data_IF_406333491620
#
_entry.id   IF_406333491620
#
_cell.length_a   1.000
_cell.length_b   1.000
_cell.length_c   1.000
_cell.angle_alpha   90.00
_cell.angle_beta   90.00
_cell.angle_gamma   90.00
#
_symmetry.space_group_name_H-M   'P 1'
#
loop_
_entity.id
_entity.type
_entity.pdbx_description
1 polymer ?
#
# COMPACT_ATOMS: atom_id res chain seq x y z
N UNK A 1 -17.24 22.46 -19.55
CA UNK A 1 -15.48 22.72 -20.10
C UNK A 1 -14.81 22.86 -18.31
N UNK A 2 -14.85 21.79 -17.97
CA UNK A 2 -13.87 22.13 -16.68
C UNK A 2 -12.47 22.52 -16.83
N UNK A 3 -12.16 23.92 -16.72
CA UNK A 3 -11.35 24.74 -16.30
C UNK A 3 -10.44 24.46 -15.15
N UNK A 4 -9.53 23.80 -15.52
CA UNK A 4 -8.22 22.93 -14.74
C UNK A 4 -7.54 23.52 -14.00
N UNK A 5 -7.27 24.06 -13.00
CA UNK A 5 -6.17 24.85 -12.26
C UNK A 5 -4.81 23.57 -12.45
N UNK A 6 -4.08 24.68 -13.12
CA UNK A 6 -3.01 23.84 -13.03
C UNK A 6 -2.03 23.53 -12.36
N UNK A 7 -2.41 22.50 -11.53
CA UNK A 7 -1.37 22.12 -10.01
C UNK A 7 0.00 22.02 -10.22
N UNK A 8 0.89 22.45 -9.44
CA UNK A 8 2.42 22.46 -9.91
C UNK A 8 2.37 21.42 -8.81
N UNK A 9 3.62 20.66 -8.92
CA UNK A 9 4.12 19.51 -7.92
C UNK A 9 5.56 19.25 -8.35
N UNK A 10 6.14 19.73 -7.23
CA UNK A 10 7.57 19.18 -6.82
C UNK A 10 7.80 18.06 -7.12
N UNK A 11 8.53 17.45 -7.61
CA UNK A 11 8.63 16.30 -7.65
C UNK A 11 10.48 15.67 -7.22
N UNK A 12 10.80 14.74 -6.75
CA UNK A 12 11.99 14.44 -6.26
C UNK A 12 12.21 13.06 -6.46
N UNK A 13 13.63 12.90 -7.30
CA UNK A 13 13.91 11.66 -7.44
C UNK A 13 15.52 11.26 -7.27
N UNK A 14 15.40 10.27 -6.69
CA UNK A 14 17.09 9.89 -6.58
C UNK A 14 17.56 8.63 -7.77
N UNK A 15 18.91 9.04 -7.51
CA UNK A 15 19.58 8.20 -9.02
C UNK A 15 20.51 7.55 -8.22
N UNK A 16 20.42 6.58 -8.27
CA UNK A 16 21.38 5.59 -7.46
C UNK A 16 22.58 4.68 -9.02
N UNK A 17 23.79 5.26 -9.39
CA UNK A 17 24.24 4.58 -10.16
C UNK A 17 25.61 3.30 -9.71
N UNK A 18 24.79 2.57 -8.55
CA UNK A 18 25.54 1.42 -8.55
C UNK A 18 25.02 -0.03 -8.93
N UNK A 19 26.39 -0.18 -9.94
CA UNK A 19 25.80 -1.88 -10.45
C UNK A 19 25.31 -2.75 -9.05
N UNK A 20 26.46 -2.87 -8.36
CA UNK A 20 26.33 -3.85 -7.27
C UNK A 20 25.03 -3.52 -6.47
N UNK A 21 24.63 -2.57 -6.25
CA UNK A 21 23.28 -2.16 -5.70
C UNK A 21 21.96 -2.95 -6.83
N UNK A 22 22.12 -2.60 -7.64
CA UNK A 22 21.28 -3.33 -8.51
C UNK A 22 21.19 -4.79 -8.46
N UNK A 23 22.15 -5.86 -8.16
CA UNK A 23 22.55 -6.74 -8.52
C UNK A 23 22.23 -7.11 -6.79
N UNK A 24 22.34 -6.74 -5.85
CA UNK A 24 22.09 -6.90 -4.81
C UNK A 24 20.12 -6.93 -4.61
N UNK A 25 19.81 -5.81 -4.61
CA UNK A 25 17.94 -5.66 -4.95
C UNK A 25 17.45 -7.38 -6.27
N UNK A 26 17.93 -7.30 -6.80
CA UNK A 26 17.95 -8.72 -8.18
C UNK A 26 17.74 -9.72 -7.16
N UNK A 27 18.98 -10.51 -6.46
CA UNK A 27 19.39 -11.52 -5.77
C UNK A 27 18.55 -11.68 -4.05
N UNK A 28 17.74 -10.02 -4.25
CA UNK A 28 16.59 -9.91 -3.21
C UNK A 28 15.13 -9.99 -3.20
N UNK A 29 14.63 -11.09 -5.48
CA UNK A 29 13.60 -10.42 -5.58
C UNK A 29 12.88 -9.33 -5.62
N UNK A 30 14.04 -8.44 -6.31
CA UNK A 30 13.43 -7.30 -5.81
C UNK A 30 13.00 -6.78 -7.54
N UNK A 31 11.54 -6.32 -8.19
CA UNK A 31 11.48 -6.00 -9.87
C UNK A 31 12.64 -4.74 -10.15
N UNK A 32 13.31 -4.92 -11.06
CA UNK A 32 14.28 -4.29 -11.78
C UNK A 32 13.79 -3.45 -12.42
N UNK A 33 12.19 -3.79 -13.44
CA UNK A 33 11.55 -2.28 -14.09
C UNK A 33 10.15 -1.96 -13.72
N UNK A 34 9.58 -1.66 -14.74
CA UNK A 34 8.15 -1.20 -14.52
C UNK A 34 7.02 -1.65 -13.72
N UNK A 35 7.29 -1.82 -12.55
CA UNK A 35 6.36 -2.95 -11.94
C UNK A 35 5.05 -3.73 -12.72
N UNK A 36 4.09 -2.38 -13.40
CA UNK A 36 3.18 -2.83 -13.70
C UNK A 36 2.80 -3.42 -15.75
N UNK A 37 4.34 -4.06 -15.66
CA UNK A 37 4.91 -4.22 -17.24
C UNK A 37 5.41 -5.39 -16.54
N UNK A 38 5.49 -5.91 -16.10
CA UNK A 38 6.59 -7.35 -15.39
C UNK A 38 5.35 -7.95 -14.54
N UNK A 39 5.84 -9.60 -14.56
CA UNK A 39 5.56 -10.15 -13.22
C UNK A 39 6.53 -10.26 -11.94
N UNK A 40 6.28 -9.89 -10.55
CA UNK A 40 6.95 -9.94 -9.11
C UNK A 40 6.01 -10.61 -8.36
N UNK A 41 6.23 -10.68 -7.36
CA UNK A 41 6.39 -11.64 -6.50
C UNK A 41 6.63 -10.86 -5.11
N UNK A 42 6.04 -11.24 -3.77
CA UNK A 42 6.25 -10.95 -2.69
C UNK A 42 8.22 -12.15 -2.55
N UNK A 43 8.82 -11.37 -2.29
CA UNK A 43 10.49 -12.17 -2.01
C UNK A 43 10.25 -13.62 -0.95
N UNK A 44 10.82 -14.73 -1.75
CA UNK A 44 10.83 -15.63 -1.36
C UNK A 44 11.17 -15.52 0.42
N UNK A 45 12.11 -14.94 0.47
CA UNK A 45 12.69 -15.39 1.68
C UNK A 45 11.33 -14.07 2.93
N UNK A 46 10.87 -13.53 2.56
CA UNK A 46 10.17 -12.38 3.29
C UNK A 46 9.00 -13.88 4.00
N UNK A 47 8.68 -15.10 2.81
CA UNK A 47 7.92 -15.04 3.75
C UNK A 47 8.02 -16.59 5.02
N UNK A 48 8.88 -16.59 5.03
CA UNK A 48 9.84 -17.15 6.42
C UNK A 48 10.32 -16.17 7.56
N UNK A 49 10.12 -14.94 6.69
CA UNK A 49 10.94 -13.95 7.78
C UNK A 49 10.19 -13.80 9.21
N UNK A 50 10.99 -13.48 10.09
CA UNK A 50 10.60 -12.61 10.98
C UNK A 50 9.52 -11.64 11.06
N UNK A 51 8.60 -11.27 11.81
CA UNK A 51 7.65 -10.29 12.19
C UNK A 51 8.18 -9.07 12.01
N UNK A 52 9.35 -8.96 12.07
CA UNK A 52 10.19 -7.71 12.12
C UNK A 52 9.93 -7.10 10.96
N UNK A 53 11.12 -8.01 10.64
CA UNK A 53 11.15 -7.37 9.01
C UNK A 53 9.98 -7.37 7.52
N UNK A 54 9.05 -8.82 8.00
CA UNK A 54 7.66 -7.97 7.55
C UNK A 54 7.26 -6.97 7.45
N UNK A 55 7.14 -6.76 8.70
CA UNK A 55 6.62 -5.14 9.74
C UNK A 55 7.26 -4.15 8.55
N UNK A 56 8.69 -4.44 8.58
CA UNK A 56 9.87 -3.02 7.80
C UNK A 56 9.10 -2.76 6.32
N UNK A 57 9.05 -4.50 5.62
CA UNK A 57 8.73 -4.49 4.02
C UNK A 57 6.91 -3.73 3.57
N UNK A 58 6.26 -4.01 4.81
CA UNK A 58 4.97 -3.31 4.81
C UNK A 58 4.68 -2.17 4.85
N UNK A 59 5.58 -1.31 5.92
CA UNK A 59 5.55 -0.17 6.41
C UNK A 59 6.11 0.56 5.11
N UNK A 60 7.09 0.15 4.60
CA UNK A 60 7.36 1.09 3.29
C UNK A 60 6.62 1.01 2.09
N UNK A 61 6.37 0.05 1.90
CA UNK A 61 5.29 -0.19 0.53
C UNK A 61 3.94 0.66 0.58
N UNK A 62 3.80 0.39 1.94
CA UNK A 62 2.18 1.15 2.39
C UNK A 62 2.75 3.20 2.85
N UNK A 63 3.76 3.04 3.01
CA UNK A 63 3.94 4.55 3.20
C UNK A 63 3.75 5.41 1.38
N UNK A 64 4.54 4.64 0.56
CA UNK A 64 4.41 4.89 -0.79
C UNK A 64 2.88 4.61 -1.53
N UNK A 65 2.17 3.15 -1.29
CA UNK A 65 0.95 3.40 -2.19
C UNK A 65 -0.19 3.17 -1.13
N UNK A 66 -0.62 2.90 0.03
CA UNK A 66 -1.93 3.03 1.06
C UNK A 66 -2.09 4.30 1.13
N UNK A 67 -3.19 4.53 0.88
CA UNK A 67 -4.07 6.01 1.22
C UNK A 67 -3.42 6.56 2.88
N UNK A 68 -3.96 7.63 2.45
CA UNK A 68 -3.60 8.32 3.71
C UNK A 68 -4.75 8.29 4.68
N UNK A 69 -4.64 8.13 6.13
CA UNK A 69 -5.34 8.07 7.02
C UNK A 69 -6.32 9.24 6.93
N UNK A 70 -8.13 9.11 6.71
CA UNK A 70 -8.51 10.06 7.01
C UNK A 70 -9.68 9.89 7.28
N UNK A 71 -10.50 10.80 8.07
CA UNK A 71 -11.33 10.67 9.14
C UNK A 71 -12.69 11.01 8.40
N UNK A 72 -13.55 9.66 8.75
CA UNK A 72 -15.26 10.01 8.22
C UNK A 72 -16.34 11.42 8.99
N UNK A 73 -16.42 12.01 8.04
CA UNK A 73 -17.01 13.44 8.72
C UNK A 73 -18.41 12.82 9.12
N UNK A 74 -18.80 12.00 9.79
CA UNK A 74 -20.21 10.65 9.78
C UNK A 74 -20.05 11.06 11.67
N UNK A 75 -21.24 11.04 12.24
CA UNK A 75 -21.70 10.93 13.76
C UNK A 75 -21.13 9.71 14.47
N UNK A 76 -20.50 8.99 13.71
CA UNK A 76 -20.10 7.38 14.50
C UNK A 76 -18.49 7.90 14.33
N UNK A 77 -17.70 9.18 14.08
CA UNK A 77 -16.37 9.07 14.44
C UNK A 77 -15.53 7.93 13.97
N UNK A 78 -15.69 7.46 12.81
CA UNK A 78 -14.51 6.75 12.16
C UNK A 78 -13.58 7.10 11.18
N UNK A 79 -12.83 5.90 10.39
CA UNK A 79 -11.72 6.56 9.21
C UNK A 79 -12.41 5.94 8.31
N UNK A 80 -12.08 6.20 6.56
CA UNK A 80 -11.94 5.96 5.59
C UNK A 80 -11.06 3.96 5.78
N UNK A 81 -12.02 3.31 4.88
CA UNK A 81 -11.22 2.19 4.49
C UNK A 81 -9.95 2.64 3.96
N UNK A 82 -8.56 2.29 4.27
CA UNK A 82 -7.55 2.16 3.89
C UNK A 82 -7.35 1.09 2.64
N UNK A 83 -7.09 2.07 1.23
CA UNK A 83 -6.85 1.20 0.32
C UNK A 83 -5.36 1.30 -0.24
N UNK A 84 -4.83 -0.10 -0.53
CA UNK A 84 -3.62 -0.13 -1.41
C UNK A 84 -3.48 -0.35 -2.93
N UNK A 85 -3.48 0.42 -3.49
CA UNK A 85 -3.36 0.04 -4.55
C UNK A 85 -2.24 0.01 -5.84
N UNK A 86 -2.55 -0.27 -6.93
CA UNK A 86 -1.60 -0.48 -7.78
C UNK A 86 -2.25 -1.38 -9.17
N UNK A 87 -1.51 -0.65 -9.94
CA UNK A 87 -1.83 -0.98 -11.80
C UNK A 87 -0.80 -2.12 -12.27
N UNK A 88 -1.64 -2.57 -13.31
CA UNK A 88 -0.76 -3.85 -14.16
C UNK A 88 -1.47 -3.82 -15.27
N UNK A 89 -0.64 -4.20 -16.42
CA UNK A 89 -1.17 -4.32 -18.04
C UNK A 89 -2.09 -5.64 -17.66
N UNK A 90 -3.04 -5.65 -18.19
CA UNK A 90 -3.80 -6.84 -18.82
C UNK A 90 -2.98 -8.24 -18.83
N UNK A 91 -1.80 -7.92 -19.49
CA UNK A 91 -1.27 -9.23 -19.54
C UNK A 91 -0.67 -9.94 -18.01
N UNK A 92 -0.51 -9.15 -17.44
CA UNK A 92 0.28 -9.11 -15.68
C UNK A 92 -1.02 -9.39 -14.59
N UNK A 93 -2.30 -9.12 -14.97
CA UNK A 93 -3.34 -8.97 -13.87
C UNK A 93 -3.06 -9.85 -12.99
N UNK A 94 -2.80 -11.36 -13.31
CA UNK A 94 -3.13 -11.80 -12.55
C UNK A 94 -2.25 -12.34 -11.92
N UNK A 95 -0.69 -12.13 -12.11
CA UNK A 95 0.46 -11.78 -10.77
C UNK A 95 -0.02 -10.80 -9.62
N UNK A 96 -0.77 -9.31 -10.57
CA UNK A 96 -1.05 -8.61 -9.66
C UNK A 96 -2.04 -9.19 -8.73
N UNK A 97 -3.03 -9.70 -9.00
CA UNK A 97 -3.99 -10.17 -8.03
C UNK A 97 -3.26 -11.23 -6.69
N UNK A 98 -2.41 -12.39 -7.17
CA UNK A 98 -1.90 -12.95 -6.95
C UNK A 98 -0.58 -12.03 -5.13
N UNK A 99 -0.17 -11.12 -6.01
CA UNK A 99 0.73 -10.04 -5.47
C UNK A 99 0.07 -9.43 -3.74
N UNK A 100 -1.23 -8.66 -4.34
CA UNK A 100 -2.37 -8.72 -3.36
C UNK A 100 -2.45 -9.57 -2.11
N UNK A 101 -3.12 -10.90 -2.78
CA UNK A 101 -3.33 -11.78 -1.79
C UNK A 101 -2.44 -12.14 -0.63
N UNK A 102 -1.09 -11.99 -1.46
CA UNK A 102 -0.19 -12.86 -0.33
C UNK A 102 0.14 -11.22 0.42
N UNK A 103 0.08 -10.00 0.06
CA UNK A 103 0.80 -8.95 1.17
C UNK A 103 -0.78 -9.11 1.99
N UNK A 104 -2.33 -9.33 1.82
CA UNK A 104 -3.39 -9.43 2.39
C UNK A 104 -3.12 -10.62 3.54
N UNK A 105 -2.60 -11.79 3.14
CA UNK A 105 -2.10 -12.95 3.96
C UNK A 105 -1.10 -12.53 5.21
N UNK A 106 0.19 -11.78 4.38
CA UNK A 106 0.97 -11.17 5.39
C UNK A 106 0.44 -10.30 6.47
N UNK A 107 -0.46 -9.18 6.09
CA UNK A 107 -1.64 -8.58 6.92
C UNK A 107 -1.71 -9.19 7.90
N UNK A 108 -2.42 -10.51 8.06
CA UNK A 108 -2.98 -11.31 8.98
C UNK A 108 -2.29 -11.44 9.86
N UNK A 109 -1.19 -12.03 9.62
CA UNK A 109 -0.31 -11.95 10.88
C UNK A 109 0.06 -10.65 11.64
N UNK A 110 -0.38 -10.02 11.71
CA UNK A 110 -0.59 -8.57 12.68
C UNK A 110 -2.05 -8.27 12.97
N UNK A 111 -3.23 -9.12 12.92
CA UNK A 111 -4.30 -9.18 12.77
C UNK A 111 -4.80 -7.82 12.13
N UNK A 112 -4.64 -7.77 10.83
CA UNK A 112 -5.43 -6.95 10.37
C UNK A 112 -5.98 -7.52 8.96
N UNK A 113 -6.97 -7.13 8.63
CA UNK A 113 -7.95 -7.70 7.97
C UNK A 113 -8.47 -6.71 6.19
N UNK A 114 -8.07 -7.25 5.62
CA UNK A 114 -8.80 -6.82 3.73
C UNK A 114 -9.95 -7.67 4.06
N UNK A 115 -10.93 -6.63 3.65
CA UNK A 115 -12.59 -6.97 2.97
C UNK A 115 -12.63 -7.29 1.69
N UNK A 116 -11.87 -6.60 0.69
CA UNK A 116 -12.42 -6.79 -0.55
C UNK A 116 -10.96 -6.71 -1.20
N UNK A 117 -10.72 -7.17 -2.30
CA UNK A 117 -9.97 -6.85 -3.43
C UNK A 117 -10.44 -6.98 -4.78
N UNK A 118 -10.47 -5.57 -5.32
CA UNK A 118 -11.43 -5.54 -6.48
C UNK A 118 -10.31 -4.75 -7.82
N UNK A 119 -10.21 -5.21 -9.07
CA UNK A 119 -10.18 -5.18 -9.84
C UNK A 119 -11.11 -4.18 -10.85
N UNK A 120 -10.37 -2.70 -11.02
CA UNK A 120 -11.09 -1.63 -11.37
C UNK A 120 -10.48 -1.36 -12.91
N UNK A 121 -10.98 -0.97 -13.89
CA UNK A 121 -11.49 0.06 -15.18
C UNK A 121 -9.93 -0.31 -15.41
N UNK A 122 -10.31 -0.54 -16.66
CA UNK A 122 -9.49 -0.67 -17.80
C UNK A 122 -9.16 0.94 -18.34
N UNK A 123 -7.97 1.19 -18.63
CA UNK A 123 -7.41 2.61 -19.19
C UNK A 123 -6.53 2.10 -20.16
N UNK A 124 -6.32 2.98 -21.53
CA UNK A 124 -5.53 2.58 -22.16
C UNK A 124 -4.66 3.49 -22.24
N UNK A 125 -2.99 2.80 -22.30
CA UNK A 125 -1.76 3.73 -21.73
C UNK A 125 -1.24 4.23 -23.48
N UNK A 126 -0.63 5.30 -23.58
CA UNK A 126 -0.37 5.85 -24.84
C UNK A 126 0.50 5.11 -25.96
N UNK A 127 0.62 3.59 -25.35
CA UNK A 127 1.31 2.91 -26.65
C UNK A 127 0.14 2.11 -26.67
N UNK A 128 -1.09 2.23 -26.07
CA UNK A 128 -2.18 1.13 -26.84
C UNK A 128 -2.54 0.23 -26.07
N UNK A 129 -1.57 -0.43 -24.45
CA UNK A 129 -1.79 -1.32 -23.89
C UNK A 129 -3.23 -1.05 -22.72
N UNK A 130 -3.53 -2.17 -22.38
CA UNK A 130 -5.02 -1.88 -21.51
C UNK A 130 -4.03 -2.40 -20.10
N UNK A 131 -3.99 -1.12 -19.23
CA UNK A 131 -3.95 -1.13 -17.69
C UNK A 131 -4.71 -1.00 -16.60
N UNK A 132 -4.91 -2.14 -16.02
CA UNK A 132 -6.35 -2.35 -14.36
C UNK A 132 -5.56 -2.12 -14.09
N UNK A 133 -6.27 -0.84 -13.04
CA UNK A 133 -6.36 -0.48 -11.46
C UNK A 133 -6.72 -1.35 -10.44
N UNK A 134 -6.33 -1.96 -9.62
CA UNK A 134 -6.55 -2.87 -8.28
C UNK A 134 -6.09 -2.52 -7.34
N UNK A 135 -7.47 -2.68 -6.33
CA UNK A 135 -6.94 -2.02 -5.26
C UNK A 135 -6.91 -3.40 -3.91
N UNK A 136 -6.45 -3.15 -3.17
CA UNK A 136 -6.47 -4.32 -1.74
C UNK A 136 -7.52 -3.26 -0.37
N UNK A 137 -8.44 -3.53 -0.32
CA UNK A 137 -9.30 -2.57 0.64
C UNK A 137 -9.05 -3.25 2.29
N UNK A 138 -8.54 -2.21 3.01
CA UNK A 138 -8.56 -3.05 4.85
C UNK A 138 -9.81 -2.73 5.39
N UNK A 139 -10.10 -3.30 5.97
CA UNK A 139 -11.29 -3.17 6.91
C UNK A 139 -11.42 -2.13 7.96
N UNK A 140 -12.19 -1.24 7.91
CA UNK A 140 -12.18 -0.16 8.58
C UNK A 140 -12.78 -0.12 10.17
N UNK A 141 -13.09 -0.90 10.82
CA UNK A 141 -13.26 -1.64 12.19
C UNK A 141 -11.67 -1.57 12.78
N UNK A 142 -12.40 -0.51 14.04
CA UNK A 142 -10.95 -0.18 15.20
C UNK A 142 -10.10 -0.89 15.17
N UNK A 143 -10.52 -1.80 15.59
CA UNK A 143 -9.12 -2.77 16.49
C UNK A 143 -7.71 -3.49 14.93
N UNK A 144 -8.88 -3.22 13.65
CA UNK A 144 -8.03 -3.58 12.29
C UNK A 144 -7.29 -2.44 12.05
N UNK A 145 -7.79 -1.27 12.67
CA UNK A 145 -7.61 0.08 11.50
C UNK A 145 -5.84 0.55 12.87
N UNK A 146 -6.50 0.24 14.22
CA UNK A 146 -5.58 0.27 15.20
C UNK A 146 -4.01 -0.69 14.76
N UNK A 147 -3.82 -1.87 14.44
CA UNK A 147 -3.08 -2.95 14.13
C UNK A 147 -2.20 -2.22 12.88
N UNK A 148 -3.09 -2.38 12.09
CA UNK A 148 -2.72 -1.69 10.72
C UNK A 148 -1.43 0.17 11.24
N UNK A 149 -2.15 0.79 11.88
CA UNK A 149 -1.46 1.76 12.30
C UNK A 149 -0.15 2.14 13.46
N UNK A 150 -0.41 0.93 14.34
CA UNK A 150 0.36 1.19 15.43
C UNK A 150 1.10 -0.09 14.93
N UNK A 151 0.84 -0.82 14.74
CA UNK A 151 1.94 -2.84 14.28
C UNK A 151 2.84 -2.08 13.33
N UNK A 152 2.09 -1.93 12.23
CA UNK A 152 3.05 -1.63 10.79
C UNK A 152 3.31 -0.46 10.69
N UNK A 153 2.43 0.56 10.57
CA UNK A 153 2.55 2.11 10.10
C UNK A 153 2.76 2.20 9.22
N UNK A 154 4.08 3.70 8.78
CA UNK A 154 4.38 4.02 7.40
C UNK A 154 6.03 4.20 7.69
N UNK A 155 6.64 3.86 6.81
CA UNK A 155 8.20 4.44 6.73
C UNK A 155 8.29 5.59 5.77
N UNK A 156 9.13 6.30 5.61
CA UNK A 156 9.21 7.24 4.81
C UNK A 156 8.02 8.00 4.33
N UNK A 157 7.33 8.31 5.03
CA UNK A 157 6.28 9.09 5.16
C UNK A 157 6.08 10.16 6.10
N UNK A 158 6.23 10.99 6.77
CA UNK A 158 6.15 11.60 7.89
C UNK A 158 4.66 11.95 8.31
N UNK A 159 4.10 12.54 7.42
CA UNK A 159 2.75 13.32 7.03
C UNK A 159 1.91 12.07 6.95
N UNK A 160 2.10 10.42 6.02
CA UNK A 160 0.73 9.54 7.27
C UNK A 160 1.43 9.18 8.66
N UNK A 161 2.58 8.93 8.86
CA UNK A 161 3.11 8.31 10.33
C UNK A 161 2.33 9.75 11.29
N UNK A 162 2.69 10.31 10.92
CA UNK A 162 1.96 11.44 12.01
C UNK A 162 0.41 11.42 12.30
N UNK A 163 -0.31 11.33 11.09
CA UNK A 163 -1.88 11.22 11.09
C UNK A 163 -1.94 9.92 11.30
N UNK A 164 -1.62 8.70 11.55
CA UNK A 164 -1.54 7.30 11.65
C UNK A 164 -1.87 7.43 13.59
N UNK A 165 -0.50 8.06 14.08
CA UNK A 165 -0.41 7.71 15.18
C UNK A 165 -1.59 8.85 16.22
N UNK A 166 -2.14 9.86 15.04
CA UNK A 166 -3.24 10.79 15.58
C UNK A 166 -4.62 9.77 15.63
N UNK A 167 -4.30 9.03 14.67
CA UNK A 167 -6.13 8.01 14.74
C UNK A 167 -5.71 7.10 15.21
N UNK A 168 -4.78 6.20 15.65
CA UNK A 168 -4.27 5.29 16.99
C UNK A 168 -5.00 6.14 18.36
N UNK A 169 -4.44 6.91 18.51
CA UNK A 169 -4.67 7.72 19.92
C UNK A 169 -5.99 7.78 19.70
N UNK A 170 -6.84 8.64 18.98
CA UNK A 170 -8.23 8.68 18.87
C UNK A 170 -8.84 7.02 18.89
N UNK A 171 -8.70 6.41 18.45
CA UNK A 171 -9.45 5.18 17.92
C UNK A 171 -9.24 4.40 19.25
N UNK A 172 -7.88 4.16 20.30
CA UNK A 172 -7.83 4.03 21.63
C UNK A 172 -8.53 4.32 22.44
N UNK A 173 -8.48 5.82 22.29
CA UNK A 173 -9.49 6.65 23.41
C UNK A 173 -11.31 6.24 23.43
N UNK A 174 -11.68 6.41 21.81
CA UNK A 174 -12.97 5.64 21.82
C UNK A 174 -13.02 4.76 22.41
N UNK A 175 -12.28 3.46 21.94
CA UNK A 175 -12.68 2.32 22.57
C UNK A 175 -12.57 2.48 24.59
N UNK A 176 -11.74 3.28 25.22
CA UNK A 176 -11.94 2.79 26.36
C UNK A 176 -13.54 3.43 27.07
N UNK A 177 -13.83 5.07 26.49
CA UNK A 177 -14.76 5.36 26.66
C UNK A 177 -16.19 4.72 26.36
N UNK A 178 -16.64 3.79 25.31
CA UNK A 178 -17.66 3.30 25.03
C UNK A 178 -17.33 1.75 25.54
#
# INVERSE_FOLDING_TARGET
>A
VYKGKQKYFNSYRLYVNASSLLVMFFALDFPICKKSSQEYYLPGWLKVAPLWQKRLFLASIFGAELTTPRPKLSKKGNFYAPVFSMNKREKFLNNGIRFLEEVSLMCKEFGIEATDLLTRKKYYTKSGDVSWHMELIFSCKPKSLINLWAKIGFIYNNRKSYLANLAVHYLSFKREVI
#
